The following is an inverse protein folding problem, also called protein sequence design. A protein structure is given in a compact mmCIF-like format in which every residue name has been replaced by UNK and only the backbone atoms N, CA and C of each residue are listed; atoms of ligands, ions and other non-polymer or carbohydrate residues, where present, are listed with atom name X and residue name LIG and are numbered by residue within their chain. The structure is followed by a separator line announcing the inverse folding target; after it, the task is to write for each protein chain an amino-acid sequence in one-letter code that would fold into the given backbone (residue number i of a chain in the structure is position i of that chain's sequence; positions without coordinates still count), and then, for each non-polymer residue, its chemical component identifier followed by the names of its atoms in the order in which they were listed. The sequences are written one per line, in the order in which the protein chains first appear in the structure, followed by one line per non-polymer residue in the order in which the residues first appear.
data_IF_036856611230
#
_entry.id   IF_036856611230
#
_cell.length_a   1.000
_cell.length_b   1.000
_cell.length_c   1.000
_cell.angle_alpha   90.00
_cell.angle_beta   90.00
_cell.angle_gamma   90.00
#
_symmetry.space_group_name_H-M   'P 1'
#
loop_
_entity.id
_entity.type
_entity.pdbx_description
1 polymer ?
#
# COMPACT_ATOMS: atom_id res chain seq x y z
N UNK A 1 -0.33 -26.23 -14.85
CA UNK A 1 -0.02 -24.35 -14.82
C UNK A 1 -0.28 -24.26 -13.65
N UNK A 2 1.04 -25.12 -13.20
CA UNK A 2 0.93 -25.11 -11.21
C UNK A 2 2.17 -24.86 -10.46
N UNK A 3 2.60 -23.69 -9.74
CA UNK A 3 3.72 -23.42 -8.90
C UNK A 3 3.06 -23.29 -7.60
N UNK A 4 1.76 -24.00 -7.03
CA UNK A 4 1.22 -23.68 -5.60
C UNK A 4 1.38 -22.02 -4.96
N UNK A 5 1.49 -20.62 -5.95
CA UNK A 5 1.55 -19.31 -5.91
C UNK A 5 -0.24 -19.19 -5.75
N UNK A 6 -0.27 -18.03 -4.99
CA UNK A 6 -1.66 -17.43 -4.98
C UNK A 6 -1.50 -16.07 -4.69
N UNK A 7 -2.41 -15.07 -4.99
CA UNK A 7 -2.51 -13.52 -4.80
C UNK A 7 -3.17 -13.50 -4.11
N UNK A 8 -3.24 -12.67 -2.85
CA UNK A 8 -3.74 -11.94 -1.73
C UNK A 8 -3.87 -10.30 -2.44
N UNK A 9 -5.01 -10.30 -2.71
CA UNK A 9 -5.53 -8.53 -2.87
C UNK A 9 -6.63 -8.26 -1.40
N UNK A 10 -5.61 -7.26 -0.89
CA UNK A 10 -6.75 -6.35 -0.31
C UNK A 10 -7.31 -4.86 -0.94
N UNK A 11 -8.67 -4.95 -0.50
CA UNK A 11 -9.22 -3.60 -1.39
C UNK A 11 -9.55 -2.92 0.08
N UNK A 12 -9.21 -1.20 -0.02
CA UNK A 12 -9.53 -0.37 0.73
C UNK A 12 -10.70 0.63 0.10
N UNK A 13 -12.33 0.91 0.37
CA UNK A 13 -12.73 1.80 0.09
C UNK A 13 -12.55 3.01 0.29
N UNK A 14 -12.25 3.86 0.47
CA UNK A 14 -12.46 5.37 0.79
C UNK A 14 -13.39 6.33 0.74
N UNK A 15 -14.05 6.78 2.01
CA UNK A 15 -15.00 7.95 1.68
C UNK A 15 -14.37 9.53 0.85
N UNK A 16 -15.10 10.23 0.23
CA UNK A 16 -14.48 11.42 -0.83
C UNK A 16 -14.10 12.48 0.20
N UNK A 17 -12.69 12.69 0.54
CA UNK A 17 -11.76 13.75 0.84
C UNK A 17 -10.82 12.77 1.80
N UNK A 18 -11.21 11.76 2.26
CA UNK A 18 -9.95 11.15 2.65
C UNK A 18 -8.76 10.33 1.82
N UNK A 19 -8.03 9.85 2.57
CA UNK A 19 -6.38 9.60 1.85
C UNK A 19 -5.33 8.86 2.67
N UNK A 20 -5.51 7.69 2.04
CA UNK A 20 -4.41 6.73 2.87
C UNK A 20 -3.11 6.86 1.44
N UNK A 21 -2.01 6.78 2.80
CA UNK A 21 -0.57 7.01 2.40
C UNK A 21 -0.20 6.29 2.11
N UNK A 22 0.99 5.91 1.01
CA UNK A 22 1.68 4.99 0.46
C UNK A 22 2.42 4.14 1.69
N UNK A 23 2.87 2.77 1.54
CA UNK A 23 3.79 1.99 2.21
C UNK A 23 4.92 2.49 1.91
N UNK A 24 5.59 3.12 1.16
CA UNK A 24 6.74 3.73 0.53
C UNK A 24 6.71 5.04 0.26
N UNK A 25 6.79 5.51 1.44
CA UNK A 25 7.43 7.19 1.61
C UNK A 25 8.62 7.66 1.15
N UNK A 26 8.47 8.70 0.27
CA UNK A 26 10.14 9.04 0.51
C UNK A 26 11.03 9.86 1.27
N UNK A 27 10.51 10.19 2.78
CA UNK A 27 10.82 10.72 3.62
C UNK A 27 10.01 9.64 4.97
N UNK A 28 10.69 9.67 5.94
CA UNK A 28 10.11 9.50 7.22
C UNK A 28 10.14 11.14 8.73
N UNK A 29 9.79 11.86 7.52
CA UNK A 29 9.66 13.22 7.97
C UNK A 29 8.18 13.55 7.09
N UNK A 30 6.97 13.31 7.89
CA UNK A 30 5.69 13.16 6.78
C UNK A 30 4.49 12.29 7.67
N UNK A 31 3.76 12.21 6.33
CA UNK A 31 2.38 11.27 7.59
C UNK A 31 3.41 10.03 7.36
N UNK A 32 2.16 8.99 8.36
CA UNK A 32 2.61 7.84 8.63
C UNK A 32 2.04 6.73 7.16
N UNK A 33 3.21 6.09 6.97
CA UNK A 33 2.49 4.98 5.44
C UNK A 33 2.05 3.96 6.09
N UNK A 34 1.04 3.72 5.21
CA UNK A 34 0.04 2.26 5.57
C UNK A 34 1.82 0.96 5.68
N UNK A 35 1.27 -0.01 6.83
CA UNK A 35 1.50 -1.22 7.20
C UNK A 35 0.76 -2.69 6.75
N UNK A 36 1.42 -3.22 6.30
CA UNK A 36 0.96 -4.28 5.92
C UNK A 36 1.30 -5.93 6.42
N UNK A 37 0.86 -6.67 7.56
CA UNK A 37 1.31 -7.73 8.24
C UNK A 37 0.79 -8.87 7.45
N UNK A 38 1.56 -9.84 7.28
CA UNK A 38 1.27 -11.42 6.80
C UNK A 38 1.33 -12.36 8.21
N UNK A 39 0.24 -12.73 8.98
CA UNK A 39 0.43 -13.64 9.41
C UNK A 39 0.57 -15.37 9.12
N UNK A 40 1.64 -15.64 8.45
CA UNK A 40 1.49 -16.86 7.68
C UNK A 40 1.52 -17.89 8.20
N UNK A 41 1.63 -18.29 9.78
CA UNK A 41 1.87 -19.72 10.56
C UNK A 41 2.87 -20.54 9.67
N UNK A 42 3.67 -20.38 9.28
CA UNK A 42 4.88 -21.16 8.76
C UNK A 42 4.47 -21.66 7.87
N UNK A 43 3.29 -21.83 7.37
CA UNK A 43 3.03 -22.49 6.07
C UNK A 43 3.10 -21.86 4.41
N UNK A 44 2.86 -21.01 4.53
CA UNK A 44 3.37 -20.15 2.88
C UNK A 44 4.36 -18.93 3.51
N UNK A 45 5.24 -18.33 2.98
CA UNK A 45 5.54 -17.09 2.15
C UNK A 45 5.15 -16.04 1.68
N UNK A 46 5.39 -15.07 1.76
CA UNK A 46 5.20 -13.97 0.44
C UNK A 46 6.42 -13.86 -0.08
N UNK A 47 6.11 -13.65 -1.53
CA UNK A 47 6.87 -13.71 -2.69
C UNK A 47 7.28 -12.00 -3.04
N UNK A 48 8.13 -11.56 -3.00
CA UNK A 48 8.60 -10.26 -2.63
C UNK A 48 7.63 -8.91 -2.01
N UNK A 49 7.58 -8.04 -1.92
CA UNK A 49 7.00 -6.55 -1.66
C UNK A 49 5.69 -6.75 -2.55
N UNK A 50 4.81 -5.78 -1.04
CA UNK A 50 3.32 -6.26 -1.30
C UNK A 50 2.81 -4.71 -2.54
N UNK A 51 2.80 -4.93 -3.66
CA UNK A 51 2.84 -4.37 -4.63
C UNK A 51 1.17 -3.38 -4.70
N UNK A 52 1.32 -2.31 -5.13
CA UNK A 52 -0.01 -0.70 -4.88
C UNK A 52 -0.51 -0.59 -6.39
N UNK A 53 -1.89 -0.29 -6.00
CA UNK A 53 -2.04 -0.43 -7.24
C UNK A 53 -3.30 1.11 -7.07
N UNK A 54 -3.26 1.77 -8.48
CA UNK A 54 -4.19 3.17 -7.77
C UNK A 54 -3.35 4.37 -6.96
N UNK A 55 -1.73 4.41 -6.62
CA UNK A 55 -1.03 5.54 -6.33
C UNK A 55 -1.06 6.69 -6.80
N UNK A 56 -1.55 7.93 -6.73
CA UNK A 56 -1.23 9.11 -6.58
C UNK A 56 -0.31 10.35 -6.15
N UNK A 57 0.32 10.89 -6.84
CA UNK A 57 1.59 11.48 -5.98
C UNK A 57 1.13 13.24 -5.87
N UNK A 58 1.38 14.03 -4.71
CA UNK A 58 0.79 15.44 -5.41
C UNK A 58 1.80 15.86 -4.19
N UNK A 59 2.41 17.10 -4.30
CA UNK A 59 3.32 17.84 -3.47
C UNK A 59 2.29 18.33 -2.00
N UNK A 60 2.79 18.10 -1.11
CA UNK A 60 2.20 18.71 -0.20
C UNK A 60 3.08 19.67 0.90
N UNK A 61 2.29 21.21 0.80
CA UNK A 61 2.86 22.30 0.96
C UNK A 61 2.85 22.54 2.74
N UNK A 62 2.80 21.50 3.32
CA UNK A 62 2.82 21.29 4.94
C UNK A 62 3.75 20.85 5.49
N UNK A 63 4.16 19.90 4.23
CA UNK A 63 5.39 18.65 4.97
C UNK A 63 6.77 19.35 3.74
N UNK A 64 6.35 20.57 2.65
CA UNK A 64 7.74 20.12 1.79
C UNK A 64 8.06 19.61 0.86
N UNK A 65 6.97 18.65 0.64
CA UNK A 65 7.16 17.49 -0.18
C UNK A 65 6.23 16.84 -0.85
N UNK A 66 6.83 15.73 -1.93
CA UNK A 66 5.78 14.74 -2.56
C UNK A 66 5.58 13.60 -1.96
N UNK A 67 4.16 14.00 -1.61
CA UNK A 67 3.60 12.63 -0.99
C UNK A 67 2.78 11.74 -1.80
N UNK A 68 2.60 10.43 -1.31
CA UNK A 68 1.99 9.30 -2.01
C UNK A 68 0.78 8.48 -1.46
N UNK A 69 -0.66 8.99 -1.97
CA UNK A 69 -1.56 8.51 -1.27
C UNK A 69 -2.76 7.79 -2.03
N UNK A 70 -3.32 7.39 -1.63
CA UNK A 70 -4.49 6.60 -2.47
C UNK A 70 -5.86 7.32 -2.61
N UNK A 71 -6.86 8.16 -3.08
CA UNK A 71 -8.27 8.39 -3.09
C UNK A 71 -8.83 7.49 -3.54
N UNK A 72 -10.67 7.21 -2.73
CA UNK A 72 -11.46 6.31 -2.88
C UNK A 72 -11.46 4.94 -3.30
N UNK A 73 -9.91 4.24 -3.47
CA UNK A 73 -9.85 3.08 -3.96
C UNK A 73 -8.77 2.43 -4.04
N UNK A 74 -7.98 1.83 -2.50
CA UNK A 74 -6.63 1.23 -2.94
C UNK A 74 -6.58 -0.19 -2.99
N UNK A 75 -5.58 -0.70 -3.30
CA UNK A 75 -5.42 -2.14 -4.13
C UNK A 75 -4.29 -2.35 -3.96
N UNK A 76 -3.99 -3.39 -2.85
CA UNK A 76 -2.91 -3.71 -2.24
C UNK A 76 -2.58 -5.46 -2.99
N UNK A 77 -1.51 -5.53 -3.52
CA UNK A 77 -1.28 -7.40 -4.23
C UNK A 77 -0.34 -7.83 -3.43
N UNK A 78 -0.34 -9.31 -2.86
CA UNK A 78 0.81 -9.69 -2.10
C UNK A 78 0.64 -11.15 -2.90
N UNK A 79 1.78 -11.46 -3.19
CA UNK A 79 1.89 -13.07 -3.64
C UNK A 79 2.37 -14.02 -2.64
#
# INVERSE_FOLDING_TARGET
MGNQEYEVTITANLESGWHLYSQFLKSDEGPLSTYITYNLNGVFETIGLTKEINIENKYDPVWDMEISFFSHIAVFKQK
#
